data_IF_611718023756
#
_entry.id   IF_611718023756
#
_cell.length_a   1.000
_cell.length_b   1.000
_cell.length_c   1.000
_cell.angle_alpha   90.00
_cell.angle_beta   90.00
_cell.angle_gamma   90.00
#
_symmetry.space_group_name_H-M   'P 1'
#
loop_
_entity.id
_entity.type
_entity.pdbx_description
1 polymer ?
#
# COMPACT_ATOMS: atom_id res chain seq x y z
N UNK A 1 61.45 5.28 -8.74
CA UNK A 1 61.13 3.61 -7.75
C UNK A 1 60.77 3.65 -6.79
N UNK A 2 59.44 3.76 -6.59
CA UNK A 2 59.08 2.72 -5.18
C UNK A 2 57.56 3.17 -4.97
N UNK A 3 57.20 2.38 -5.65
CA UNK A 3 55.72 1.34 -5.32
C UNK A 3 55.45 1.57 -3.82
N UNK A 4 54.41 1.44 -3.10
CA UNK A 4 53.77 1.50 -2.09
C UNK A 4 52.69 1.06 -2.37
N UNK A 5 51.97 -0.11 -2.24
CA UNK A 5 50.77 -1.14 -2.68
C UNK A 5 49.97 -0.29 -1.00
N UNK A 6 49.15 -0.21 -0.88
CA UNK A 6 47.81 -0.14 0.12
C UNK A 6 46.74 -1.58 -0.28
N UNK A 7 46.77 -2.01 0.38
CA UNK A 7 45.23 -3.08 0.07
C UNK A 7 44.36 -2.73 0.59
N UNK A 8 43.33 -3.07 -1.35
CA UNK A 8 42.17 -3.14 -1.08
C UNK A 8 41.29 -4.19 -0.19
N UNK A 9 40.99 -3.25 0.85
CA UNK A 9 39.71 -4.68 1.53
C UNK A 9 38.63 -4.64 1.31
N UNK A 10 38.66 -5.58 0.53
CA UNK A 10 37.61 -6.16 0.02
C UNK A 10 35.88 -6.63 1.61
N UNK A 11 35.33 -5.94 1.89
CA UNK A 11 34.20 -6.22 2.86
C UNK A 11 33.33 -6.93 1.90
N UNK A 12 33.19 -8.44 2.03
CA UNK A 12 31.93 -9.54 1.92
C UNK A 12 31.06 -9.49 3.14
N UNK A 13 30.02 -8.29 2.54
CA UNK A 13 29.02 -7.84 2.75
C UNK A 13 28.04 -9.77 2.40
N UNK A 14 28.06 -10.34 3.32
CA UNK A 14 26.75 -11.41 3.57
C UNK A 14 25.78 -10.73 3.50
N UNK A 15 24.81 -10.21 2.65
CA UNK A 15 23.73 -9.71 2.84
C UNK A 15 22.45 -11.42 2.83
N UNK A 16 21.65 -11.55 3.30
CA UNK A 16 20.87 -12.85 3.83
C UNK A 16 19.92 -12.93 3.04
N UNK A 17 20.05 -14.07 2.38
CA UNK A 17 19.08 -14.22 1.38
C UNK A 17 17.68 -14.47 2.06
N UNK A 18 16.64 -13.32 1.99
CA UNK A 18 15.54 -13.29 2.78
C UNK A 18 14.77 -14.56 2.33
N UNK A 19 14.47 -15.23 3.22
CA UNK A 19 13.38 -16.28 3.13
C UNK A 19 12.09 -15.94 2.61
N UNK A 20 12.03 -16.86 1.21
CA UNK A 20 9.71 -16.33 0.40
C UNK A 20 9.33 -16.37 1.96
N UNK A 21 9.33 -15.02 2.41
CA UNK A 21 7.58 -14.93 2.56
C UNK A 21 6.58 -15.08 1.80
N UNK A 22 5.88 -15.88 2.47
CA UNK A 22 4.35 -16.00 1.66
C UNK A 22 3.72 -14.55 1.60
N UNK A 23 4.17 -13.45 1.10
CA UNK A 23 3.75 -12.43 1.27
C UNK A 23 2.40 -12.25 0.22
N UNK A 24 1.32 -12.15 1.83
CA UNK A 24 0.00 -12.16 1.69
C UNK A 24 -0.02 -10.30 1.12
N UNK A 25 -0.54 -10.24 -0.07
CA UNK A 25 -0.29 -8.84 -0.50
C UNK A 25 -0.68 -7.50 0.65
N UNK A 26 0.42 -6.55 0.85
CA UNK A 26 0.60 -6.28 2.18
C UNK A 26 -0.82 -5.27 2.21
N UNK A 27 -1.73 -5.15 1.15
CA UNK A 27 -2.85 -4.75 1.29
C UNK A 27 -4.03 -5.76 1.69
N UNK A 28 -4.26 -6.81 1.48
CA UNK A 28 -5.27 -8.18 2.08
C UNK A 28 -5.85 -7.67 3.01
N UNK A 29 -6.76 -8.08 3.77
CA UNK A 29 -7.34 -8.07 4.77
C UNK A 29 -7.64 -8.93 5.89
N UNK A 30 -7.00 -8.78 7.26
CA UNK A 30 -6.15 -9.83 8.14
C UNK A 30 -6.96 -10.46 8.05
N UNK A 31 -6.52 -12.01 8.43
CA UNK A 31 -7.10 -12.94 9.02
C UNK A 31 -8.31 -12.58 10.12
N UNK A 32 -7.81 -12.20 11.20
CA UNK A 32 -8.42 -11.84 12.11
C UNK A 32 -8.37 -10.33 12.51
N UNK A 33 -9.12 -10.24 13.76
CA UNK A 33 -9.44 -8.81 14.30
C UNK A 33 -8.55 -8.74 15.00
N UNK A 34 -7.45 -9.43 15.49
CA UNK A 34 -6.13 -9.28 17.21
C UNK A 34 -5.44 -8.20 15.97
N UNK A 35 -5.10 -7.10 16.84
CA UNK A 35 -4.21 -5.88 16.53
C UNK A 35 -4.72 -5.18 15.83
N UNK A 36 -6.38 -4.77 15.00
CA UNK A 36 -6.98 -3.80 14.56
C UNK A 36 -7.29 -2.87 15.57
N UNK A 37 -7.16 -1.67 14.56
CA UNK A 37 -7.77 -0.42 15.68
C UNK A 37 -9.49 -0.64 15.44
N UNK A 38 -10.49 -0.03 16.40
CA UNK A 38 -11.46 0.10 16.19
C UNK A 38 -12.44 -1.08 17.57
N UNK A 39 -13.54 -1.35 17.46
CA UNK A 39 -14.53 -2.22 17.73
C UNK A 39 -15.46 -2.34 16.46
N UNK A 40 -15.78 -3.88 16.53
CA UNK A 40 -16.23 -4.93 16.06
C UNK A 40 -15.66 -5.65 14.62
N UNK A 41 -16.06 -6.88 14.37
CA UNK A 41 -15.52 -8.00 13.08
C UNK A 41 -15.16 -6.59 11.55
N UNK A 42 -14.30 -6.97 11.16
CA UNK A 42 -14.19 -6.61 9.74
C UNK A 42 -14.84 -7.57 9.13
N UNK A 43 -15.76 -7.34 7.90
CA UNK A 43 -15.82 -7.90 7.01
C UNK A 43 -15.12 -9.53 5.89
N UNK A 44 -15.17 -10.34 5.89
CA UNK A 44 -14.46 -11.20 5.59
C UNK A 44 -15.14 -12.30 4.17
N UNK A 45 -16.60 -12.01 3.92
CA UNK A 45 -16.97 -12.48 2.95
C UNK A 45 -16.10 -12.47 1.45
N UNK A 46 -15.53 -13.55 0.64
CA UNK A 46 -14.90 -13.70 -0.77
C UNK A 46 -15.34 -11.94 -1.42
N UNK A 47 -16.50 -11.69 -1.86
CA UNK A 47 -16.70 -10.77 -2.33
C UNK A 47 -16.48 -9.53 -1.66
N UNK A 48 -16.03 -9.49 -0.59
CA UNK A 48 -15.59 -7.85 0.31
C UNK A 48 -14.14 -8.13 0.29
N UNK A 49 -13.58 -8.71 0.77
CA UNK A 49 -12.07 -9.10 0.58
C UNK A 49 -11.61 -9.42 -0.80
N UNK A 50 -12.46 -9.94 -2.06
CA UNK A 50 -11.22 -9.25 -3.74
C UNK A 50 -11.61 -7.66 -3.51
N UNK A 51 -13.06 -7.09 -3.54
CA UNK A 51 -13.64 -5.91 -3.60
C UNK A 51 -12.28 -5.18 -2.85
N UNK A 52 -11.63 -5.48 -1.73
CA UNK A 52 -11.40 -4.74 -0.87
C UNK A 52 -9.95 -4.56 -1.18
N UNK A 53 -8.83 -5.37 -1.76
CA UNK A 53 -7.50 -6.01 -2.34
C UNK A 53 -7.78 -5.14 -4.03
N UNK A 54 -9.22 -4.99 -4.75
CA UNK A 54 -8.99 -5.00 -5.85
C UNK A 54 -9.00 -2.94 -6.06
N UNK A 55 -9.67 -2.44 -4.82
CA UNK A 55 -9.67 -0.71 -4.93
C UNK A 55 -8.29 -0.71 -4.17
N UNK A 56 -8.10 -1.25 -3.08
CA UNK A 56 -6.58 -0.96 -2.16
C UNK A 56 -5.40 -0.95 -3.25
N UNK A 57 -4.99 -2.21 -4.10
CA UNK A 57 -3.93 -1.98 -5.14
C UNK A 57 -4.25 -1.21 -6.21
N UNK A 58 -5.47 -0.51 -6.60
CA UNK A 58 -5.85 0.57 -7.34
C UNK A 58 -5.70 1.47 -7.27
N UNK A 59 -5.53 2.23 -6.17
CA UNK A 59 -5.42 3.22 -5.22
C UNK A 59 -3.59 3.54 -4.98
N UNK A 60 -3.20 2.02 -4.60
CA UNK A 60 -1.55 2.45 -4.42
C UNK A 60 -1.00 2.58 -5.73
N UNK A 61 -1.02 2.35 -6.69
CA UNK A 61 -0.73 2.41 -8.42
C UNK A 61 -0.87 3.85 -8.48
N UNK A 62 -1.74 4.41 -7.92
CA UNK A 62 -1.95 5.96 -7.92
C UNK A 62 -1.49 6.99 -6.59
N UNK A 63 -0.66 6.90 -6.07
CA UNK A 63 -0.54 7.42 -4.19
C UNK A 63 0.42 8.99 -5.27
N UNK A 64 1.23 8.14 -6.08
CA UNK A 64 2.69 9.68 -6.57
C UNK A 64 0.99 10.58 -7.15
N UNK A 65 0.54 10.08 -8.16
CA UNK A 65 0.09 10.91 -8.65
C UNK A 65 -1.32 12.07 -8.18
N UNK A 66 -1.56 11.35 -7.05
CA UNK A 66 -2.78 11.49 -5.99
C UNK A 66 -2.30 12.36 -4.83
N UNK A 67 -0.81 12.77 -4.84
CA UNK A 67 -0.09 13.54 -4.46
C UNK A 67 -0.97 15.25 -4.33
N UNK A 68 -0.87 15.96 -2.40
CA UNK A 68 -2.23 17.06 -2.66
C UNK A 68 -3.43 16.79 -3.44
N UNK A 69 -3.77 16.36 -3.41
CA UNK A 69 -5.28 16.12 -3.92
C UNK A 69 -6.11 15.76 -2.41
N UNK A 70 -7.71 16.07 -2.60
CA UNK A 70 -8.40 15.65 -1.76
C UNK A 70 -9.28 14.62 -1.93
N UNK A 71 -8.35 13.50 -1.14
CA UNK A 71 -9.46 12.33 -1.26
C UNK A 71 -10.68 11.63 -0.33
N UNK A 72 -11.56 10.75 -1.15
CA UNK A 72 -12.50 10.97 -0.45
C UNK A 72 -12.47 9.25 -0.46
N UNK A 73 -12.62 8.69 1.08
CA UNK A 73 -12.50 7.50 1.74
C UNK A 73 -13.58 7.14 2.42
N UNK A 74 -13.91 6.21 2.12
CA UNK A 74 -15.63 5.89 2.87
C UNK A 74 -16.06 4.42 2.66
N UNK A 75 -17.35 4.10 3.09
CA UNK A 75 -17.91 2.94 2.34
C UNK A 75 -18.02 3.25 1.38
N UNK A 76 -19.72 2.05 0.95
CA UNK A 76 -20.12 1.61 -0.21
C UNK A 76 -21.14 3.33 -0.91
N UNK A 77 -21.39 4.14 0.32
CA UNK A 77 -22.40 5.66 0.35
C UNK A 77 -21.22 6.49 -0.86
N UNK A 78 -19.66 6.25 0.01
CA UNK A 78 -18.68 7.31 -1.11
C UNK A 78 -18.27 6.45 -2.70
N UNK A 79 -18.24 4.68 -2.49
CA UNK A 79 -18.34 4.43 -3.63
C UNK A 79 -19.40 4.82 -4.35
N UNK A 80 -20.56 4.97 -3.96
CA UNK A 80 -21.93 4.93 -5.08
C UNK A 80 -21.91 6.30 -5.55
N UNK A 81 -20.93 7.40 -5.19
CA UNK A 81 -20.62 9.07 -5.96
C UNK A 81 -20.43 9.07 -7.06
N UNK A 82 -19.97 7.42 -7.94
CA UNK A 82 -18.94 7.78 -8.58
C UNK A 82 -17.87 8.74 -9.19
N UNK A 83 -17.71 8.80 -10.10
CA UNK A 83 -16.07 9.97 -11.00
C UNK A 83 -16.94 11.04 -10.67
N UNK A 84 -17.91 11.28 -10.74
CA UNK A 84 -17.93 12.93 -11.10
C UNK A 84 -18.19 13.87 -9.77
N UNK A 85 -18.53 13.12 -8.47
CA UNK A 85 -18.45 13.44 -6.98
C UNK A 85 -16.86 15.00 -6.99
N UNK A 86 -15.86 14.49 -7.47
CA UNK A 86 -15.14 15.77 -7.85
C UNK A 86 -15.42 16.98 -8.31
N UNK A 87 -16.61 17.11 -9.55
CA UNK A 87 -16.58 18.08 -9.72
C UNK A 87 -17.33 19.43 -9.08
N UNK A 88 -17.86 19.07 -8.17
CA UNK A 88 -18.27 20.21 -6.62
C UNK A 88 -16.94 20.76 -6.04
N UNK A 89 -16.14 20.27 -6.12
CA UNK A 89 -14.48 21.04 -5.73
C UNK A 89 -13.98 21.98 -6.28
N UNK A 90 -14.46 22.50 -7.34
CA UNK A 90 -14.02 23.64 -8.40
C UNK A 90 -12.41 23.15 -8.62
N UNK A 91 -12.10 24.02 -8.35
CA UNK A 91 -10.03 23.90 -8.99
C UNK A 91 -9.50 22.90 -7.96
N UNK A 92 -9.99 22.39 -6.99
CA UNK A 92 -9.17 21.53 -6.14
C UNK A 92 -8.83 20.57 -6.77
N UNK A 93 -7.99 19.76 -6.60
CA UNK A 93 -7.43 18.31 -6.96
C UNK A 93 -7.73 17.40 -6.50
N UNK A 94 -8.79 16.12 -6.95
CA UNK A 94 -9.64 15.15 -6.25
C UNK A 94 -9.21 14.21 -7.26
#
# INVERSE_FOLDING_TARGET
>A
MNIRLLPLLLSLTLTPLSAFADEKPALAVPATDGGLPGAGPIRRMDWFTQLWLQRRTQWAERTERDQKAVVFLGDSITQGWGDDAGKSFGEMKV
#
